data_IF_639073448716
#
_entry.id   IF_639073448716
#
_cell.length_a   1.000
_cell.length_b   1.000
_cell.length_c   1.000
_cell.angle_alpha   90.00
_cell.angle_beta   90.00
_cell.angle_gamma   90.00
#
_symmetry.space_group_name_H-M   'P 1'
#
loop_
_entity.id
_entity.type
_entity.pdbx_description
1 polymer ?
#
# COMPACT_ATOMS: atom_id res chain seq x y z
N UNK A 1 4.82 17.08 -18.51
CA UNK A 1 4.03 16.97 -16.70
C UNK A 1 4.26 15.80 -16.34
N UNK A 2 4.71 16.08 -15.25
CA UNK A 2 4.97 14.79 -14.38
C UNK A 2 4.12 14.45 -13.38
N UNK A 3 3.45 13.14 -13.41
CA UNK A 3 2.27 13.18 -12.06
C UNK A 3 2.47 13.03 -10.77
N UNK A 4 2.34 13.60 -10.01
CA UNK A 4 2.94 13.72 -8.95
C UNK A 4 2.09 12.76 -8.10
N UNK A 5 2.79 11.51 -7.10
CA UNK A 5 1.95 10.94 -6.27
C UNK A 5 2.29 11.12 -5.18
N UNK A 6 1.07 11.37 -4.25
CA UNK A 6 0.80 12.09 -2.88
C UNK A 6 0.84 10.85 -1.94
N UNK A 7 2.23 10.53 -1.36
CA UNK A 7 1.54 10.22 0.13
C UNK A 7 1.03 10.38 1.30
N UNK A 8 -0.16 9.99 1.45
CA UNK A 8 -1.50 10.33 2.10
C UNK A 8 -1.13 10.00 3.63
N UNK A 9 -0.58 8.88 4.17
CA UNK A 9 -0.41 7.50 5.12
C UNK A 9 1.06 6.63 5.17
N UNK A 10 1.38 6.58 6.15
CA UNK A 10 2.20 5.57 6.31
C UNK A 10 2.50 4.55 7.27
N UNK A 11 2.61 3.53 7.64
CA UNK A 11 2.25 3.09 8.70
C UNK A 11 3.08 1.50 8.69
N UNK A 12 3.07 0.79 9.95
CA UNK A 12 3.98 -0.50 10.17
C UNK A 12 2.87 -1.66 10.04
N UNK A 13 3.29 -2.83 8.99
CA UNK A 13 2.83 -4.01 8.75
C UNK A 13 3.64 -4.84 9.58
N UNK A 14 2.74 -6.20 9.79
CA UNK A 14 3.60 -7.53 10.35
C UNK A 14 3.01 -8.21 9.28
N UNK A 15 4.66 -8.65 8.91
CA UNK A 15 4.43 -10.43 7.82
C UNK A 15 3.88 -11.38 8.20
N UNK A 16 3.28 -12.10 7.26
CA UNK A 16 2.72 -13.63 7.57
C UNK A 16 4.63 -14.36 7.65
N UNK A 17 5.47 -13.96 7.40
CA UNK A 17 6.87 -14.68 7.75
C UNK A 17 7.78 -13.82 8.89
N UNK A 18 6.79 -13.01 9.80
CA UNK A 18 7.56 -12.48 10.71
C UNK A 18 8.28 -11.20 11.06
N UNK A 19 8.32 -10.54 9.75
CA UNK A 19 8.77 -9.68 9.61
C UNK A 19 8.21 -8.19 9.71
N UNK A 20 8.55 -6.91 9.88
CA UNK A 20 7.85 -5.95 9.85
C UNK A 20 7.70 -5.27 8.98
N UNK A 21 7.21 -4.49 8.41
CA UNK A 21 7.23 -3.87 6.44
C UNK A 21 6.70 -2.30 6.69
N UNK A 22 7.51 -1.44 6.28
CA UNK A 22 6.39 -0.21 6.51
C UNK A 22 5.60 0.09 4.67
N UNK A 23 4.44 0.00 5.17
CA UNK A 23 3.52 0.69 3.68
C UNK A 23 3.15 1.98 4.02
N UNK A 24 3.11 2.91 2.51
CA UNK A 24 3.23 3.96 2.04
C UNK A 24 1.78 3.53 1.43
N UNK A 25 0.66 4.61 2.03
CA UNK A 25 -0.43 4.56 1.44
C UNK A 25 -0.24 5.86 0.66
N UNK A 26 -0.47 6.08 -0.99
CA UNK A 26 -0.42 7.10 -1.71
C UNK A 26 -1.26 7.21 -2.64
N UNK A 27 -1.69 8.45 -3.12
CA UNK A 27 -2.93 8.84 -3.47
C UNK A 27 -2.56 8.96 -5.33
N UNK A 28 -2.95 8.72 -6.24
CA UNK A 28 -2.68 8.33 -7.54
C UNK A 28 -4.11 9.54 -8.50
N UNK A 29 -3.26 10.27 -8.72
CA UNK A 29 -4.32 11.40 -9.69
C UNK A 29 -4.72 10.32 -10.60
N UNK A 30 -5.98 10.49 -11.47
CA UNK A 30 -6.59 9.66 -12.00
C UNK A 30 -6.64 10.93 -13.53
N UNK A 31 -6.02 10.68 -15.01
CA UNK A 31 -6.16 11.48 -16.02
C UNK A 31 -7.17 11.41 -16.26
N UNK A 32 -8.38 11.04 -16.38
CA UNK A 32 -9.74 11.03 -16.62
C UNK A 32 -10.77 11.85 -15.95
N UNK A 33 -10.65 12.53 -15.14
CA UNK A 33 -10.99 13.10 -14.26
C UNK A 33 -11.85 12.38 -13.33
N UNK A 34 -11.39 11.39 -12.97
CA UNK A 34 -11.91 10.48 -11.98
C UNK A 34 -11.43 10.45 -9.99
N UNK A 35 -12.27 10.40 -9.45
CA UNK A 35 -11.78 10.49 -8.10
C UNK A 35 -10.03 9.37 -8.22
N UNK A 36 -8.89 10.14 -7.28
CA UNK A 36 -8.04 9.80 -6.93
C UNK A 36 -8.05 8.50 -6.27
N UNK A 37 -7.35 7.82 -6.84
CA UNK A 37 -7.32 5.85 -6.43
C UNK A 37 -6.49 6.21 -4.94
N UNK A 38 -6.49 5.13 -4.77
CA UNK A 38 -5.41 4.65 -3.01
C UNK A 38 -4.98 3.62 -3.50
N UNK A 39 -3.72 3.93 -3.07
CA UNK A 39 -2.71 2.30 -3.53
C UNK A 39 -1.86 2.33 -2.09
N UNK A 40 -1.08 1.33 -1.98
CA UNK A 40 -0.67 0.58 -1.14
C UNK A 40 0.45 0.35 -1.71
N UNK A 41 1.90 0.42 -0.72
CA UNK A 41 3.19 0.19 -1.51
C UNK A 41 4.33 -0.01 -0.34
N UNK A 42 5.05 -0.59 -0.88
CA UNK A 42 6.16 -0.89 0.67
C UNK A 42 7.12 -0.26 0.14
N UNK A 43 8.09 0.13 1.00
CA UNK A 43 9.35 0.70 0.69
C UNK A 43 10.68 0.47 -0.63
N UNK A 44 9.95 -0.69 -1.09
CA UNK A 44 10.48 -1.31 -1.93
C UNK A 44 9.72 -0.54 -3.53
N UNK A 45 8.86 -0.67 -3.36
CA UNK A 45 7.64 -0.09 -4.47
C UNK A 45 6.77 -1.06 -4.60
N UNK A 46 7.00 -2.10 -4.18
CA UNK A 46 5.93 -3.35 -4.21
C UNK A 46 4.55 -2.77 -3.97
N UNK A 47 3.53 -3.05 -4.74
CA UNK A 47 2.26 -2.46 -5.17
C UNK A 47 1.68 -3.59 -4.03
N UNK A 48 1.06 -3.73 -3.43
CA UNK A 48 0.20 -4.20 -2.53
C UNK A 48 -1.44 -4.38 -2.78
N UNK A 49 -2.01 -5.37 -2.03
CA UNK A 49 -3.54 -5.47 -2.47
C UNK A 49 -4.16 -5.78 -1.39
N UNK A 50 -5.66 -5.08 -1.38
CA UNK A 50 -6.52 -5.21 -0.06
C UNK A 50 -7.45 -5.19 0.01
N UNK A 51 -8.37 -6.00 0.80
CA UNK A 51 -10.03 -5.84 0.26
C UNK A 51 -10.51 -5.12 1.63
N UNK A 52 -9.73 -5.17 3.07
CA UNK A 52 -10.50 -4.54 4.09
C UNK A 52 -9.61 -3.43 4.51
N UNK A 53 -8.47 -2.88 3.42
CA UNK A 53 -7.75 -1.77 4.39
C UNK A 53 -6.64 -2.45 5.87
N UNK A 54 -6.70 -3.39 6.35
CA UNK A 54 -6.11 -4.19 7.31
C UNK A 54 -5.01 -5.01 7.08
N UNK A 55 -5.73 -6.00 6.18
CA UNK A 55 -4.52 -6.96 5.53
C UNK A 55 -4.45 -6.90 3.99
N UNK A 56 -3.07 -7.20 3.81
CA UNK A 56 -2.24 -6.55 2.59
C UNK A 56 -1.85 -7.61 2.20
N UNK A 57 -1.94 -7.88 0.47
CA UNK A 57 -1.50 -8.99 -0.09
C UNK A 57 -0.26 -8.70 -1.22
N UNK A 58 0.98 -9.32 -1.26
CA UNK A 58 2.29 -9.04 -2.10
C UNK A 58 1.29 -10.12 -2.84
N UNK A 59 1.26 -9.58 -4.38
CA UNK A 59 0.81 -10.28 -5.35
C UNK A 59 1.47 -11.53 -6.16
N UNK A 60 2.40 -11.70 -5.80
CA UNK A 60 3.40 -12.71 -6.50
C UNK A 60 3.99 -13.50 -5.56
N UNK A 61 3.79 -13.36 -4.13
CA UNK A 61 4.30 -13.83 -3.07
C UNK A 61 2.90 -14.16 -2.10
N UNK A 62 3.16 -15.71 -1.39
CA UNK A 62 2.14 -15.94 -0.64
C UNK A 62 2.13 -15.47 1.07
N UNK A 63 2.60 -13.89 1.04
CA UNK A 63 2.85 -13.22 1.79
C UNK A 63 1.77 -12.15 2.35
N UNK A 64 1.08 -12.05 3.78
CA UNK A 64 -0.28 -11.54 3.71
C UNK A 64 0.53 -10.46 4.76
N UNK A 65 0.41 -9.16 4.82
CA UNK A 65 1.10 -8.05 5.76
C UNK A 65 -0.37 -7.64 6.42
N UNK A 66 -0.52 -7.59 7.87
CA UNK A 66 -1.25 -6.95 8.53
C UNK A 66 -0.90 -5.99 9.93
N UNK A 67 -1.68 -4.34 9.38
CA UNK A 67 -1.72 -3.43 10.00
C UNK A 67 -1.40 -3.47 11.10
N UNK A 68 -0.10 -2.51 11.76
CA UNK A 68 -0.26 -3.40 13.38
C UNK A 68 -0.42 -1.89 13.97
N UNK A 69 -0.79 -1.64 15.00
CA UNK A 69 -1.28 -0.90 16.13
C UNK A 69 -2.80 -0.06 15.17
N UNK A 70 -3.03 0.23 16.38
CA UNK A 70 -4.92 0.64 15.70
C UNK A 70 -4.94 1.97 15.54
#
# INVERSE_FOLDING_TARGET
MSIEINEADRFLAKGSDGKAYDVHQVLVPESDGSPERTEWLLSSGVKLTTSDGISFTVPWEDLVLTKVGG
#
